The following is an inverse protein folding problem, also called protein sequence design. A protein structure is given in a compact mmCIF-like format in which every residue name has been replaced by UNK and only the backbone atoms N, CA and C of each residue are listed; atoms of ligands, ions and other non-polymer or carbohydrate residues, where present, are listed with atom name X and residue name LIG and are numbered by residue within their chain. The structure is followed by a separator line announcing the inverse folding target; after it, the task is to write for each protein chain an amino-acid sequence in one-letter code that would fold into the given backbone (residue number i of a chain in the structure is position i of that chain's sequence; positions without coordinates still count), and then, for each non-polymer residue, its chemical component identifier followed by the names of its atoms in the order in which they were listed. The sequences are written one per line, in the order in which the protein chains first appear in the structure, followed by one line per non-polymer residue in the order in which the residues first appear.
data_IF_707343694657
#
_entry.id   IF_707343694657
#
_cell.length_a   1.000
_cell.length_b   1.000
_cell.length_c   1.000
_cell.angle_alpha   90.00
_cell.angle_beta   90.00
_cell.angle_gamma   90.00
#
_symmetry.space_group_name_H-M   'P 1'
#
loop_
_entity.id
_entity.type
_entity.pdbx_description
1 polymer ?
#
# COMPACT_ATOMS: atom_id res chain seq x y z
N UNK A 1 -44.03 14.32 -36.50
CA UNK A 1 -42.79 14.01 -36.58
C UNK A 1 -42.16 13.96 -35.13
N UNK A 2 -41.81 12.75 -34.73
CA UNK A 2 -41.40 12.60 -33.33
C UNK A 2 -39.95 13.04 -33.43
N UNK A 3 -39.29 14.12 -32.43
CA UNK A 3 -38.02 14.53 -31.97
C UNK A 3 -37.93 14.02 -30.47
N UNK A 4 -37.20 12.90 -29.93
CA UNK A 4 -36.61 12.51 -29.36
C UNK A 4 -36.26 13.07 -27.90
N UNK A 5 -36.54 13.40 -26.81
CA UNK A 5 -36.00 13.85 -25.37
C UNK A 5 -34.83 12.89 -25.51
N UNK A 6 -33.58 13.41 -25.03
CA UNK A 6 -32.36 13.10 -23.85
C UNK A 6 -31.96 13.58 -23.18
N UNK A 7 -32.23 13.35 -22.06
CA UNK A 7 -32.29 13.82 -21.04
C UNK A 7 -30.40 13.13 -20.29
N UNK A 8 -29.64 14.00 -20.42
CA UNK A 8 -27.72 13.42 -19.84
C UNK A 8 -28.75 13.30 -17.86
N UNK A 9 -28.85 11.75 -17.88
CA UNK A 9 -28.59 11.71 -16.71
C UNK A 9 -27.30 11.53 -15.70
N UNK A 10 -27.01 12.62 -15.36
CA UNK A 10 -26.01 12.25 -14.27
C UNK A 10 -25.66 11.07 -13.18
N UNK A 11 -24.64 10.62 -13.34
CA UNK A 11 -24.56 9.22 -12.79
C UNK A 11 -23.63 9.74 -11.16
N UNK A 12 -24.66 9.63 -10.68
CA UNK A 12 -23.83 10.14 -9.26
C UNK A 12 -23.61 8.80 -8.66
N UNK A 13 -22.21 8.45 -9.09
CA UNK A 13 -21.37 7.14 -8.01
C UNK A 13 -21.46 7.51 -6.59
N UNK A 14 -22.67 6.74 -5.78
CA UNK A 14 -22.89 6.62 -4.39
C UNK A 14 -21.83 6.06 -4.10
N UNK A 15 -20.76 6.72 -3.18
CA UNK A 15 -19.66 5.95 -2.21
C UNK A 15 -20.54 5.04 -0.82
N UNK A 16 -20.87 4.24 -1.05
CA UNK A 16 -21.81 3.12 -0.07
C UNK A 16 -20.24 3.30 1.11
N UNK A 17 -20.54 3.57 2.26
CA UNK A 17 -20.29 3.87 3.28
C UNK A 17 -20.51 2.49 4.06
N UNK A 18 -19.97 1.39 4.13
CA UNK A 18 -19.79 0.13 4.86
C UNK A 18 -19.39 0.40 6.58
N UNK A 19 -20.49 1.20 7.05
CA UNK A 19 -20.21 1.35 8.24
C UNK A 19 -20.66 -0.31 9.14
N UNK A 20 -20.13 -1.11 9.38
CA UNK A 20 -19.73 -2.37 10.82
C UNK A 20 -18.75 -1.67 11.69
N UNK A 21 -19.67 -1.77 12.96
CA UNK A 21 -19.38 -1.18 14.53
C UNK A 21 -18.28 -2.76 14.63
N UNK A 22 -17.31 -2.42 15.21
CA UNK A 22 -16.96 -3.58 16.55
C UNK A 22 -16.22 -2.51 17.50
N UNK A 23 -16.69 -2.56 18.94
CA UNK A 23 -16.42 -2.13 19.94
C UNK A 23 -14.99 -2.28 20.58
N UNK A 24 -14.16 -1.50 20.35
CA UNK A 24 -13.12 -1.80 20.78
C UNK A 24 -12.17 -0.02 20.70
N UNK A 25 -11.80 0.62 21.86
CA UNK A 25 -11.26 1.65 21.69
C UNK A 25 -9.82 1.85 21.26
N UNK A 26 -9.83 1.77 19.56
CA UNK A 26 -8.67 1.93 19.31
C UNK A 26 -9.20 3.07 17.97
N UNK A 27 -8.14 3.53 17.58
CA UNK A 27 -8.25 4.98 16.69
C UNK A 27 -8.39 4.23 15.48
N UNK A 28 -9.18 4.31 14.78
CA UNK A 28 -9.64 3.80 13.22
C UNK A 28 -8.60 3.43 12.63
N UNK A 29 -8.01 2.78 12.18
CA UNK A 29 -6.59 2.62 11.25
C UNK A 29 -7.74 2.78 9.77
N UNK A 30 -6.16 2.83 9.10
CA UNK A 30 -6.42 3.31 7.51
C UNK A 30 -7.84 1.67 6.71
N UNK A 31 -8.62 2.41 6.11
CA UNK A 31 -9.20 1.70 4.99
C UNK A 31 -8.50 0.63 4.08
N UNK A 32 -7.76 -0.13 4.05
CA UNK A 32 -6.85 -1.02 3.03
C UNK A 32 -7.75 -1.05 1.73
N UNK A 33 -6.61 -1.29 0.73
CA UNK A 33 -7.53 -1.52 -0.68
C UNK A 33 -6.38 -2.34 -1.01
N UNK A 34 -6.90 -3.56 -2.37
CA UNK A 34 -6.50 -3.93 -2.86
C UNK A 34 -7.07 -3.64 -4.94
N UNK A 35 -6.66 -3.28 -5.76
CA UNK A 35 -7.20 -2.63 -6.80
C UNK A 35 -7.76 -1.92 -7.08
N UNK A 36 -7.97 -1.16 -5.99
CA UNK A 36 -8.85 -0.07 -5.39
C UNK A 36 -10.22 0.06 -5.10
N UNK A 37 -10.14 -1.46 -4.77
CA UNK A 37 -11.63 -2.00 -4.14
C UNK A 37 -11.73 -2.19 -1.95
N UNK A 38 -12.31 -1.90 -1.66
CA UNK A 38 -11.62 -1.69 0.00
C UNK A 38 -11.65 -3.15 0.53
N UNK A 39 -10.99 -3.50 1.09
CA UNK A 39 -10.44 -5.20 1.89
C UNK A 39 -10.51 -5.25 3.63
N UNK A 40 -11.52 -6.41 3.95
CA UNK A 40 -11.26 -6.48 5.47
C UNK A 40 -9.99 -7.67 5.40
N UNK A 41 -9.19 -7.34 6.21
CA UNK A 41 -7.90 -8.26 6.40
C UNK A 41 -8.91 -9.41 7.41
N UNK A 42 -7.72 -10.67 7.44
CA UNK A 42 -8.72 -11.90 7.63
C UNK A 42 -9.72 -12.22 7.42
N UNK A 43 -10.56 -12.21 6.72
CA UNK A 43 -12.00 -12.28 6.44
C UNK A 43 -12.15 -13.29 4.99
N UNK A 44 -12.67 -13.93 5.20
CA UNK A 44 -12.45 -14.84 3.58
C UNK A 44 -13.71 -14.33 2.66
N UNK A 45 -13.08 -13.78 1.86
CA UNK A 45 -14.53 -12.79 1.05
C UNK A 45 -14.51 -13.37 -0.30
N UNK A 46 -15.15 -12.61 -1.29
CA UNK A 46 -15.68 -13.06 -2.69
C UNK A 46 -14.18 -13.19 -3.27
N UNK A 47 -13.62 -12.43 -3.42
CA UNK A 47 -12.05 -12.82 -3.88
C UNK A 47 -10.96 -13.32 -3.34
N UNK A 48 -11.15 -13.78 -2.55
CA UNK A 48 -9.97 -14.74 -0.84
C UNK A 48 -10.02 -14.08 0.17
N UNK A 49 -8.63 -14.12 0.56
CA UNK A 49 -8.41 -13.82 1.94
C UNK A 49 -7.34 -13.01 1.96
N UNK A 50 -7.17 -11.71 2.50
CA UNK A 50 -6.60 -10.57 2.31
C UNK A 50 -5.89 -10.82 3.93
N UNK A 51 -4.78 -10.32 4.07
CA UNK A 51 -3.65 -10.05 5.31
C UNK A 51 -2.87 -9.21 5.41
N UNK A 52 -2.54 -8.24 6.58
CA UNK A 52 -1.37 -7.67 6.79
C UNK A 52 -0.47 -8.16 6.62
N UNK A 53 1.12 -7.79 5.89
CA UNK A 53 2.52 -8.22 6.29
C UNK A 53 3.14 -7.93 7.02
N UNK A 54 3.67 -6.29 6.79
CA UNK A 54 4.01 -5.41 7.98
C UNK A 54 3.66 -3.85 7.35
N UNK A 55 3.70 -3.18 8.33
CA UNK A 55 3.30 -1.76 8.30
C UNK A 55 4.57 -0.77 8.86
N UNK A 56 5.23 0.24 7.86
CA UNK A 56 5.65 1.41 7.87
C UNK A 56 4.74 2.73 8.88
N UNK A 57 5.63 3.51 9.70
CA UNK A 57 4.97 4.15 10.16
C UNK A 57 6.29 5.55 10.52
N UNK A 58 5.85 6.92 9.90
CA UNK A 58 6.93 7.70 9.50
C UNK A 58 6.07 9.47 8.95
N UNK A 59 7.46 9.85 8.61
CA UNK A 59 6.43 11.56 8.00
C UNK A 59 7.39 11.21 6.82
N UNK A 60 6.13 11.18 5.68
CA UNK A 60 6.34 10.69 4.35
C UNK A 60 5.61 11.69 3.63
N UNK A 61 5.63 12.79 3.99
CA UNK A 61 5.00 14.42 3.32
C UNK A 61 5.58 15.41 3.95
N UNK A 62 6.22 15.25 4.58
CA UNK A 62 7.20 16.53 5.34
C UNK A 62 6.22 17.55 6.38
N UNK A 63 5.33 16.88 6.67
CA UNK A 63 4.28 17.67 7.30
C UNK A 63 4.66 17.51 8.82
N UNK A 64 5.83 16.68 9.49
CA UNK A 64 5.63 16.66 11.16
C UNK A 64 4.41 15.70 11.65
N UNK A 65 4.27 15.09 11.13
CA UNK A 65 3.12 13.96 11.48
C UNK A 65 3.48 12.30 10.88
N UNK A 66 2.93 11.51 11.65
CA UNK A 66 3.17 10.17 11.40
C UNK A 66 2.08 10.03 10.08
N UNK A 67 2.66 9.27 9.22
CA UNK A 67 2.15 8.83 8.24
C UNK A 67 2.41 6.96 8.18
N UNK A 68 1.46 6.05 6.99
CA UNK A 68 1.48 4.48 7.23
C UNK A 68 1.45 4.09 5.60
N UNK A 69 2.70 3.13 5.71
CA UNK A 69 2.49 2.30 4.67
C UNK A 69 2.24 0.61 5.03
N UNK A 70 1.79 0.49 4.66
CA UNK A 70 0.98 -1.36 5.05
C UNK A 70 1.45 -2.12 3.34
N UNK A 71 1.52 -3.26 3.53
CA UNK A 71 2.16 -4.48 2.95
C UNK A 71 1.31 -5.50 3.27
N UNK A 72 -0.05 -5.32 1.93
CA UNK A 72 -0.90 -6.51 2.02
C UNK A 72 -0.55 -8.53 1.37
N UNK A 73 -0.92 -8.88 1.70
CA UNK A 73 -0.93 -10.43 0.74
C UNK A 73 -2.73 -10.79 1.01
N UNK A 74 -2.87 -11.27 -0.83
CA UNK A 74 -4.10 -11.73 -1.27
C UNK A 74 -3.67 -13.30 -1.50
N UNK A 75 -4.50 -13.50 -1.01
CA UNK A 75 -4.67 -15.31 -2.00
C UNK A 75 -6.34 -15.19 -2.38
N UNK A 76 -5.94 -15.48 -3.87
CA UNK A 76 -7.45 -15.49 -4.61
C UNK A 76 -8.05 -16.31 -4.77
N UNK A 77 -7.84 -17.78 -3.92
CA UNK A 77 -8.28 -19.02 -4.67
C UNK A 77 -7.77 -19.62 -5.25
N UNK A 78 -6.80 -18.91 -5.71
CA UNK A 78 -6.14 -19.78 -6.68
C UNK A 78 -4.95 -20.09 -6.41
N UNK A 79 -3.77 -20.74 -7.19
CA UNK A 79 -2.40 -20.92 -6.92
C UNK A 79 -1.12 -19.89 -6.09
N UNK A 80 -1.62 -18.34 -6.64
CA UNK A 80 -1.05 -17.52 -6.06
C UNK A 80 -1.18 -16.53 -4.93
N UNK A 81 -0.37 -15.97 -4.30
CA UNK A 81 -0.21 -15.06 -3.08
C UNK A 81 0.35 -13.55 -3.84
N UNK A 82 -0.52 -12.63 -4.04
CA UNK A 82 -0.31 -11.32 -4.65
C UNK A 82 0.24 -10.24 -3.66
N UNK A 83 0.73 -9.58 -3.97
CA UNK A 83 1.29 -8.27 -2.28
C UNK A 83 0.89 -6.98 -3.16
N UNK A 84 0.31 -6.29 -2.25
CA UNK A 84 0.30 -4.86 -2.13
C UNK A 84 0.65 -3.94 -1.63
N UNK A 85 1.29 -3.06 -1.87
CA UNK A 85 1.43 -1.72 -1.27
C UNK A 85 0.74 -0.65 -0.60
N UNK A 86 0.21 -0.28 0.01
CA UNK A 86 -0.59 0.50 0.26
C UNK A 86 -0.49 1.77 1.11
N UNK A 87 -0.54 3.25 1.25
CA UNK A 87 0.07 4.10 1.51
C UNK A 87 -0.67 5.27 1.79
N UNK A 88 -0.46 5.67 2.90
CA UNK A 88 -1.90 6.28 3.60
C UNK A 88 -1.12 7.51 4.23
N UNK A 89 -1.86 9.14 4.07
CA UNK A 89 -1.01 10.53 4.80
C UNK A 89 -2.12 10.59 5.65
N UNK A 90 -1.77 11.18 7.20
CA UNK A 90 -2.37 11.31 8.20
C UNK A 90 -2.71 12.85 7.88
N UNK A 91 -4.29 13.17 7.85
CA UNK A 91 -4.62 14.13 7.65
C UNK A 91 -4.44 15.38 9.06
N UNK A 92 -4.75 14.67 10.25
CA UNK A 92 -4.63 15.73 11.40
C UNK A 92 -6.09 15.53 12.19
N UNK A 93 -6.95 15.10 11.26
CA UNK A 93 -8.08 15.09 11.87
C UNK A 93 -8.70 13.89 12.46
N UNK A 94 -7.64 13.19 12.52
CA UNK A 94 -8.09 11.46 13.13
C UNK A 94 -8.01 10.69 11.96
N UNK A 95 -8.48 11.11 10.34
CA UNK A 95 -7.87 10.28 9.31
C UNK A 95 -6.93 9.86 8.66
N UNK A 96 -7.29 9.34 7.85
CA UNK A 96 -6.10 8.53 6.54
C UNK A 96 -6.29 8.72 5.43
N UNK A 97 -5.89 9.58 4.50
CA UNK A 97 -6.46 9.63 3.02
C UNK A 97 -5.02 8.72 2.58
N UNK A 98 -6.09 8.11 1.71
CA UNK A 98 -4.98 6.99 0.75
C UNK A 98 -4.53 7.53 -0.26
N UNK A 99 -3.02 7.40 -0.58
CA UNK A 99 -2.29 8.50 -1.42
C UNK A 99 -2.04 7.19 -2.74
N UNK A 100 -1.88 6.10 -2.72
CA UNK A 100 -1.54 5.19 -3.20
C UNK A 100 -1.55 3.52 -2.78
N UNK A 101 -1.44 2.70 -4.53
CA UNK A 101 -1.11 1.79 -3.97
C UNK A 101 -0.31 0.85 -5.28
N UNK A 102 0.72 -0.10 -5.10
CA UNK A 102 1.22 -0.37 -5.96
C UNK A 102 1.50 -1.73 -6.06
N UNK A 103 1.07 -2.84 -7.12
CA UNK A 103 1.91 -3.99 -7.12
C UNK A 103 3.04 -3.97 -6.92
N UNK A 104 3.51 -5.41 -5.84
CA UNK A 104 5.26 -5.58 -5.58
C UNK A 104 4.99 -7.14 -6.67
N UNK A 105 4.16 -8.19 -6.86
CA UNK A 105 4.14 -9.40 -7.30
C UNK A 105 3.83 -10.79 -6.88
N UNK A 106 3.86 -11.53 -7.00
CA UNK A 106 3.19 -12.82 -6.86
C UNK A 106 3.96 -13.82 -6.31
N UNK A 107 5.04 -13.74 -6.36
CA UNK A 107 6.11 -14.92 -6.24
C UNK A 107 7.46 -14.11 -4.81
N UNK A 108 7.07 -12.99 -4.30
CA UNK A 108 7.91 -12.81 -3.29
C UNK A 108 7.94 -13.16 -2.40
N UNK A 109 9.34 -12.90 -1.70
CA UNK A 109 9.45 -12.83 -0.28
C UNK A 109 10.16 -11.38 0.52
N UNK A 110 9.06 -11.38 1.18
CA UNK A 110 8.82 -10.18 1.57
C UNK A 110 10.42 -9.85 2.52
N UNK A 111 10.73 -8.82 2.77
CA UNK A 111 12.14 -8.18 3.73
C UNK A 111 11.53 -7.53 4.77
N UNK A 112 11.74 -6.32 4.13
CA UNK A 112 11.23 -5.25 5.12
C UNK A 112 10.64 -4.15 4.44
N UNK A 113 9.70 -3.19 5.25
CA UNK A 113 9.48 -2.03 4.86
C UNK A 113 9.64 -0.37 5.82
N UNK A 114 10.09 -0.01 4.96
CA UNK A 114 10.69 1.63 5.98
C UNK A 114 10.47 3.09 5.48
N UNK A 115 9.90 3.79 6.59
CA UNK A 115 9.92 5.77 5.60
C UNK A 115 11.08 5.86 6.65
N UNK A 116 12.35 6.80 5.44
CA UNK A 116 12.84 7.36 6.01
C UNK A 116 12.80 8.23 6.91
N UNK A 117 13.35 9.29 8.05
CA UNK A 117 13.08 10.26 8.77
C UNK A 117 14.51 10.50 9.13
N UNK A 118 14.21 11.65 10.29
CA UNK A 118 15.34 11.70 10.77
C UNK A 118 16.02 11.38 11.98
N UNK A 119 17.26 10.70 11.97
CA UNK A 119 17.55 9.63 12.67
C UNK A 119 17.82 8.21 12.05
N UNK A 120 16.89 7.74 10.59
CA UNK A 120 16.75 6.75 10.55
C UNK A 120 18.17 6.17 9.60
N UNK A 121 18.37 4.42 10.14
CA UNK A 121 19.64 4.18 9.29
C UNK A 121 18.60 3.17 8.42
N UNK A 122 19.52 3.34 6.99
CA UNK A 122 19.31 2.31 6.05
C UNK A 122 19.33 0.66 6.66
N UNK A 123 18.06 -0.10 6.62
CA UNK A 123 18.76 -1.26 6.82
C UNK A 123 19.00 -2.09 5.89
N UNK A 124 19.24 -1.34 4.15
CA UNK A 124 20.23 -2.38 3.32
C UNK A 124 21.33 -2.10 3.37
N UNK A 125 22.14 -0.74 3.74
CA UNK A 125 23.39 -0.40 3.93
C UNK A 125 23.82 -0.28 5.29
N UNK A 126 23.16 -0.21 6.44
CA UNK A 126 23.74 0.14 7.97
C UNK A 126 24.13 1.47 8.32
N UNK A 127 23.97 2.21 7.24
CA UNK A 127 24.31 3.73 7.05
C UNK A 127 23.08 4.86 7.64
N UNK A 128 23.59 5.84 8.15
CA UNK A 128 22.67 6.93 8.41
C UNK A 128 21.98 7.42 7.20
N UNK A 129 20.22 7.36 7.22
CA UNK A 129 20.17 7.80 6.33
C UNK A 129 20.25 9.94 5.72
N UNK A 130 20.45 10.29 4.66
CA UNK A 130 20.52 11.82 4.22
C UNK A 130 19.39 12.44 4.60
N UNK A 131 19.84 13.72 4.66
CA UNK A 131 18.51 14.43 4.67
C UNK A 131 17.79 14.91 3.63
N UNK A 132 18.18 14.69 2.41
CA UNK A 132 17.38 14.91 1.12
C UNK A 132 16.50 13.42 0.58
N UNK A 133 16.96 12.30 1.53
CA UNK A 133 16.23 11.04 1.84
C UNK A 133 15.16 10.56 2.26
N UNK A 134 15.01 11.98 3.27
CA UNK A 134 13.47 11.87 4.37
C UNK A 134 12.00 11.94 3.32
N UNK A 135 11.15 11.08 3.78
CA UNK A 135 9.95 10.78 2.84
C UNK A 135 10.37 10.16 1.89
N UNK A 136 11.38 9.47 2.14
CA UNK A 136 11.10 7.86 1.38
C UNK A 136 10.54 7.11 1.77
N UNK A 137 9.82 6.03 0.80
CA UNK A 137 9.35 5.28 1.23
C UNK A 137 10.27 3.82 0.61
N UNK A 138 10.55 2.79 1.38
CA UNK A 138 11.39 2.15 0.95
C UNK A 138 10.80 0.39 1.32
N UNK A 139 10.68 -0.20 0.27
CA UNK A 139 10.21 -1.71 0.44
C UNK A 139 11.38 -2.94 -0.29
N UNK A 140 12.23 -3.37 0.40
CA UNK A 140 12.72 -4.69 0.20
C UNK A 140 12.13 -5.94 -0.03
N UNK A 141 12.23 -6.74 -0.69
CA UNK A 141 11.95 -8.03 -1.05
C UNK A 141 12.67 -9.14 -2.01
N UNK A 142 12.99 -10.25 -1.58
CA UNK A 142 13.37 -11.10 -3.11
C UNK A 142 12.06 -11.62 -3.58
N UNK A 143 12.66 -11.83 -5.31
CA UNK A 143 11.67 -12.29 -6.32
C UNK A 143 12.31 -13.57 -7.06
N UNK A 144 10.98 -14.54 -7.11
CA UNK A 144 11.52 -15.57 -8.00
C UNK A 144 11.33 -15.52 -9.25
N UNK A 145 12.26 -15.58 -10.26
CA UNK A 145 12.30 -15.57 -11.57
C UNK A 145 11.28 -16.56 -11.97
N UNK A 146 10.36 -16.43 -13.45
CA UNK A 146 9.63 -16.91 -14.21
C UNK A 146 9.84 -18.65 -14.35
N UNK A 147 11.45 -18.80 -14.31
CA UNK A 147 11.65 -20.58 -14.49
C UNK A 147 12.11 -21.13 -13.17
N UNK A 148 12.02 -20.12 -12.46
CA UNK A 148 12.68 -20.56 -10.61
C UNK A 148 11.12 -21.00 -9.61
N UNK A 149 11.19 -22.08 -8.69
CA UNK A 149 9.79 -22.80 -8.20
C UNK A 149 10.22 -22.00 -7.13
N UNK A 150 9.18 -22.10 -6.60
CA UNK A 150 8.22 -21.14 -5.44
C UNK A 150 8.75 -21.43 -4.41
N UNK A 151 9.18 -22.80 -3.84
CA UNK A 151 10.05 -23.82 -2.97
C UNK A 151 11.89 -23.68 -2.88
N UNK A 152 12.18 -22.94 -4.03
CA UNK A 152 13.75 -22.24 -3.89
C UNK A 152 13.84 -20.99 -3.44
N UNK A 153 15.18 -20.52 -3.07
CA UNK A 153 15.61 -19.60 -2.65
C UNK A 153 15.40 -18.46 -3.60
N UNK A 154 15.08 -17.25 -3.26
CA UNK A 154 14.84 -16.23 -4.61
C UNK A 154 16.12 -15.57 -4.64
N UNK A 155 16.52 -15.97 -6.49
CA UNK A 155 17.37 -15.52 -6.75
C UNK A 155 18.03 -13.65 -6.80
N UNK A 156 16.85 -13.05 -6.95
CA UNK A 156 16.67 -11.61 -7.15
C UNK A 156 16.12 -10.73 -5.84
N UNK A 157 16.75 -10.25 -5.03
CA UNK A 157 16.57 -8.82 -4.35
C UNK A 157 16.71 -7.98 -4.99
N UNK A 158 15.72 -7.22 -4.50
CA UNK A 158 14.78 -5.89 -4.77
C UNK A 158 14.46 -4.99 -3.46
N UNK A 159 15.46 -3.69 -3.67
CA UNK A 159 14.69 -2.51 -3.26
C UNK A 159 13.92 -1.71 -4.43
N UNK A 160 12.31 -1.76 -3.85
CA UNK A 160 11.86 -0.31 -4.26
C UNK A 160 11.71 1.18 -3.96
N UNK A 161 11.43 2.18 -4.11
CA UNK A 161 11.45 3.18 -3.64
C UNK A 161 10.35 4.10 -4.09
N UNK A 162 9.83 5.07 -3.13
CA UNK A 162 8.61 5.67 -3.23
C UNK A 162 8.48 6.96 -2.75
N UNK A 163 8.16 7.72 -3.26
CA UNK A 163 7.65 9.25 -2.22
C UNK A 163 6.47 10.10 -2.95
N UNK A 164 5.95 10.30 -1.46
CA UNK A 164 4.43 11.29 -1.60
C UNK A 164 4.97 12.77 -2.92
N UNK A 165 4.10 12.64 -4.30
CA UNK A 165 4.41 13.88 -4.38
C UNK A 165 3.14 14.38 -4.89
N UNK A 166 2.42 15.92 -4.56
CA UNK A 166 1.18 16.33 -4.96
C UNK A 166 -0.24 15.28 -4.53
N UNK A 167 0.07 14.89 -3.05
CA UNK A 167 -0.50 13.96 -2.70
C UNK A 167 -0.98 12.58 -3.49
N UNK A 168 -0.04 12.05 -4.22
CA UNK A 168 0.09 10.62 -4.83
C UNK A 168 1.29 10.14 -4.13
N UNK A 169 1.41 8.75 -4.28
CA UNK A 169 2.51 8.30 -4.68
C UNK A 169 3.04 8.21 -5.60
N UNK A 170 4.38 8.62 -5.59
CA UNK A 170 5.58 8.28 -7.35
C UNK A 170 6.31 7.24 -6.33
N UNK A 171 6.87 6.19 -7.56
CA UNK A 171 7.83 5.69 -7.42
C UNK A 171 9.24 6.11 -7.83
N UNK A 172 10.17 5.94 -7.25
CA UNK A 172 10.99 6.50 -7.69
C UNK A 172 12.34 5.68 -8.25
N UNK A 173 12.42 5.42 -9.71
CA UNK A 173 13.37 5.06 -10.69
C UNK A 173 14.48 5.00 -10.14
N UNK A 174 15.65 3.92 -10.54
CA UNK A 174 17.24 4.05 -10.51
C UNK A 174 17.10 4.05 -12.04
N UNK A 175 17.61 5.47 -12.10
CA UNK A 175 18.58 6.20 -13.02
C UNK A 175 19.56 5.48 -13.81
#
# INVERSE_FOLDING_TARGET
MRNTKMSASTILILAAAVMFGCSGSDEAGPAYTIEGEAVQLDVEGEYGTTWLVETAAGDLNGDGREDRAAVLSQNTRGTGVFHHLNVFLNDGNDGWQFVGEEFLGDRIKFDFIEIYGEGSVSSVTGEPIHPDDHGQLVVAYATHTIDQSNIEEPELYLTRHWRVEHGSLVALEDD
#
